data_IF_000312067739
#
_entry.id   IF_000312067739
#
_cell.length_a   1.000
_cell.length_b   1.000
_cell.length_c   1.000
_cell.angle_alpha   90.00
_cell.angle_beta   90.00
_cell.angle_gamma   90.00
#
_symmetry.space_group_name_H-M   'P 1'
#
loop_
_entity.id
_entity.type
_entity.pdbx_description
1 polymer ?
#
# COMPACT_ATOMS: atom_id res chain seq x y z
N UNK A 1 11.10 -1.25 -9.71
CA UNK A 1 10.64 -0.76 -8.88
C UNK A 1 9.39 -1.27 -7.69
N UNK A 2 9.13 -1.02 -6.61
CA UNK A 2 8.65 -1.54 -5.68
C UNK A 2 7.32 -1.00 -5.35
N UNK A 3 5.78 -1.72 -5.59
CA UNK A 3 5.18 -1.48 -4.66
C UNK A 3 4.75 -1.84 -3.44
N UNK A 4 3.90 -0.96 -2.50
CA UNK A 4 3.69 -1.84 -1.31
C UNK A 4 2.26 -1.55 -0.61
N UNK A 5 2.04 -2.33 -0.14
CA UNK A 5 0.68 -2.29 0.63
C UNK A 5 0.95 -2.33 2.30
N UNK A 6 1.30 -1.39 3.01
CA UNK A 6 1.66 -1.04 4.45
C UNK A 6 0.59 -1.04 5.62
N UNK A 7 0.21 -2.12 6.14
CA UNK A 7 -0.65 -2.30 7.33
C UNK A 7 0.23 -1.69 8.25
N UNK A 8 -0.55 -0.67 9.61
CA UNK A 8 -0.29 0.09 11.02
C UNK A 8 -1.29 -0.06 12.02
N UNK A 9 -0.46 -0.83 13.28
CA UNK A 9 -2.01 -0.42 13.98
C UNK A 9 -1.10 1.05 14.68
N UNK A 10 -2.39 1.82 14.84
CA UNK A 10 -2.15 3.21 15.32
C UNK A 10 -3.54 4.08 16.26
N UNK A 11 -3.21 3.82 17.53
CA UNK A 11 -4.09 4.48 18.44
C UNK A 11 -4.37 6.53 18.38
N UNK A 12 -3.48 6.64 17.33
CA UNK A 12 -3.44 8.35 17.54
C UNK A 12 -3.94 8.75 16.23
N UNK A 13 -4.74 9.61 15.98
CA UNK A 13 -5.30 10.22 15.12
C UNK A 13 -4.32 10.96 13.87
N UNK A 14 -3.13 11.03 14.34
CA UNK A 14 -2.20 11.40 13.25
C UNK A 14 -1.63 10.88 12.39
N UNK A 15 -1.55 10.47 10.80
CA UNK A 15 -1.47 10.15 9.75
C UNK A 15 0.52 9.83 10.11
N UNK A 16 0.94 8.57 9.28
CA UNK A 16 2.98 8.67 9.31
C UNK A 16 3.19 9.26 7.53
N UNK A 17 2.29 10.02 7.10
CA UNK A 17 2.58 9.92 5.53
C UNK A 17 4.01 10.80 5.76
N UNK A 18 4.32 11.47 6.66
CA UNK A 18 5.47 12.31 6.49
C UNK A 18 6.80 11.43 7.27
N UNK A 19 6.48 10.26 7.79
CA UNK A 19 6.93 9.45 8.38
C UNK A 19 7.31 8.43 6.79
N UNK A 20 7.02 7.65 6.23
CA UNK A 20 7.06 7.35 4.86
C UNK A 20 7.70 8.20 3.72
N UNK A 21 7.33 9.01 3.75
CA UNK A 21 8.63 10.04 3.32
C UNK A 21 10.18 10.12 3.77
N UNK A 22 9.98 9.97 5.01
CA UNK A 22 11.66 10.42 5.48
C UNK A 22 12.02 9.14 5.42
N UNK A 23 11.41 7.72 5.15
CA UNK A 23 12.02 6.27 4.70
C UNK A 23 11.90 6.37 3.11
N UNK A 24 12.00 7.22 2.39
CA UNK A 24 12.39 6.76 0.76
C UNK A 24 11.36 6.61 0.19
N UNK A 25 9.79 6.51 0.92
CA UNK A 25 8.55 5.81 0.16
C UNK A 25 8.10 6.54 -0.69
N UNK A 26 7.19 6.59 -1.57
CA UNK A 26 6.32 7.94 -2.30
C UNK A 26 4.99 7.32 -1.68
N UNK A 27 4.41 8.30 -1.05
CA UNK A 27 3.20 7.48 -0.79
C UNK A 27 1.81 7.53 -1.55
N UNK A 28 1.14 6.90 -2.38
CA UNK A 28 0.44 7.30 -3.13
C UNK A 28 -1.13 7.08 -2.82
N UNK A 29 -1.33 6.28 -1.72
CA UNK A 29 -2.53 6.13 -1.05
C UNK A 29 -2.72 5.99 0.54
N UNK A 30 -3.70 6.58 1.23
CA UNK A 30 -3.98 6.45 2.69
C UNK A 30 -5.48 5.99 2.57
N UNK A 31 -5.85 5.35 4.10
CA UNK A 31 -6.85 4.70 5.00
C UNK A 31 -6.52 4.65 6.02
N UNK A 32 -7.96 4.92 6.41
CA UNK A 32 -7.46 4.77 7.86
C UNK A 32 -8.99 3.77 8.42
N UNK A 33 -9.07 3.45 8.94
CA UNK A 33 -9.86 2.39 9.42
C UNK A 33 -10.00 2.18 11.42
N UNK A 34 -10.54 2.38 11.90
CA UNK A 34 -10.92 2.15 12.87
C UNK A 34 -9.05 2.75 13.83
N UNK A 35 -8.75 1.34 14.34
CA UNK A 35 -6.80 1.85 14.74
C UNK A 35 -5.73 1.02 13.73
N UNK A 36 -6.23 0.87 12.71
CA UNK A 36 -5.90 0.60 11.54
C UNK A 36 -5.49 1.33 10.25
N UNK A 37 -4.55 1.68 10.07
CA UNK A 37 -3.29 2.36 8.81
C UNK A 37 -3.05 1.68 7.72
N UNK A 38 -3.69 2.12 6.47
CA UNK A 38 -3.34 1.51 5.57
C UNK A 38 -2.72 2.05 4.47
N UNK A 39 -1.07 1.99 3.61
CA UNK A 39 -0.62 2.92 3.18
C UNK A 39 -0.02 2.02 1.76
N UNK A 40 -0.63 2.35 0.52
CA UNK A 40 -0.07 2.38 -0.32
C UNK A 40 0.68 3.12 -0.78
N UNK A 41 2.07 2.35 -1.24
CA UNK A 41 3.64 3.54 -1.26
C UNK A 41 4.38 2.77 -2.65
N UNK A 42 5.22 3.63 -3.34
CA UNK A 42 6.47 3.14 -4.16
C UNK A 42 7.56 3.32 -3.71
N UNK A 43 8.45 2.34 -3.81
CA UNK A 43 9.80 2.55 -3.26
C UNK A 43 10.69 2.57 -4.64
N UNK A 44 11.30 3.37 -4.92
CA UNK A 44 11.93 3.56 -6.15
C UNK A 44 13.69 3.06 -6.28
N UNK A 45 13.20 1.52 -5.91
CA UNK A 45 14.42 1.06 -6.16
C UNK A 45 14.12 -0.39 -6.77
N UNK A 46 15.19 -0.91 -7.62
CA UNK A 46 14.97 -2.34 -7.81
C UNK A 46 16.19 -3.87 -6.97
N UNK A 47 16.33 -3.50 -5.73
CA UNK A 47 17.34 -4.51 -5.51
C UNK A 47 16.32 -4.29 -3.86
N UNK A 48 16.15 -5.60 -4.02
CA UNK A 48 15.23 -6.35 -2.96
C UNK A 48 15.85 -5.71 -1.46
N UNK A 49 17.23 -5.90 -1.42
CA UNK A 49 17.52 -5.46 -0.45
C UNK A 49 17.72 -4.23 0.27
N UNK A 50 17.64 -3.31 -0.29
CA UNK A 50 17.59 -1.77 0.25
C UNK A 50 16.11 -1.84 0.43
N UNK A 51 15.25 -2.30 -0.15
CA UNK A 51 13.70 -2.15 -0.05
C UNK A 51 13.51 -3.03 1.69
N UNK A 52 14.48 -3.75 1.48
CA UNK A 52 14.46 -4.57 3.44
C UNK A 52 14.83 -3.55 4.01
N UNK A 53 15.62 -3.25 3.99
CA UNK A 53 16.48 -2.21 4.88
C UNK A 53 15.39 -1.05 4.91
N UNK A 54 15.03 -0.26 3.81
CA UNK A 54 13.64 0.66 4.13
C UNK A 54 12.39 0.36 4.90
N UNK A 55 12.18 -0.59 4.97
CA UNK A 55 10.95 -1.21 5.30
C UNK A 55 11.61 -1.54 7.13
N UNK A 56 12.84 -1.98 7.39
CA UNK A 56 13.19 -2.10 8.74
C UNK A 56 12.97 -0.28 9.18
N UNK A 57 13.98 0.45 8.26
CA UNK A 57 14.19 1.88 9.04
C UNK A 57 12.44 2.37 9.27
N UNK A 58 11.43 2.31 8.11
CA UNK A 58 9.93 2.89 8.37
C UNK A 58 9.41 2.18 9.78
N UNK A 59 9.67 0.58 9.64
CA UNK A 59 8.87 0.52 11.09
C UNK A 59 9.95 0.53 12.34
N UNK A 60 11.11 1.15 12.42
CA UNK A 60 11.58 1.65 13.42
C UNK A 60 11.16 3.36 13.61
N UNK A 61 10.65 4.29 12.53
CA UNK A 61 10.27 5.08 12.14
C UNK A 61 8.71 5.17 13.31
N UNK A 62 8.23 4.24 12.56
CA UNK A 62 7.15 3.92 12.93
C UNK A 62 6.75 3.89 14.74
N UNK A 63 7.47 2.94 15.17
CA UNK A 63 7.31 2.21 16.80
C UNK A 63 7.47 3.69 17.61
N UNK A 64 8.72 4.31 16.69
CA UNK A 64 8.88 6.05 17.45
C UNK A 64 7.71 6.70 17.31
N UNK A 65 6.92 6.09 17.12
CA UNK A 65 5.31 7.14 17.08
C UNK A 65 4.31 6.36 17.93
N UNK A 66 4.78 5.20 18.58
CA UNK A 66 3.92 4.40 19.29
C UNK A 66 2.39 3.60 18.27
N UNK A 67 3.01 3.31 16.76
CA UNK A 67 2.66 2.33 16.15
C UNK A 67 3.48 1.00 16.19
N UNK A 68 2.35 -0.45 15.81
CA UNK A 68 3.12 -1.10 15.48
C UNK A 68 2.41 -2.00 14.26
N UNK A 69 2.63 -3.25 14.04
CA UNK A 69 2.57 -3.89 12.84
C UNK A 69 2.09 -5.32 13.26
N UNK A 70 1.56 -6.09 12.47
CA UNK A 70 1.34 -7.63 12.42
C UNK A 70 2.28 -8.39 11.84
N UNK A 71 1.45 -9.69 11.28
CA UNK A 71 2.40 -10.53 10.36
C UNK A 71 2.52 -10.35 9.09
N UNK A 72 1.27 -9.20 8.52
CA UNK A 72 1.09 -8.74 7.17
C UNK A 72 1.27 -7.19 6.92
N UNK A 73 2.11 -6.82 7.80
CA UNK A 73 2.96 -5.48 7.88
C UNK A 73 3.21 -4.99 6.80
N UNK A 74 3.71 -5.54 5.61
CA UNK A 74 4.25 -5.02 4.50
C UNK A 74 4.13 -6.54 3.04
N UNK A 75 2.95 -6.27 2.40
CA UNK A 75 2.55 -6.99 1.27
C UNK A 75 3.46 -5.89 0.08
N UNK A 76 4.22 -6.84 -0.69
CA UNK A 76 5.08 -5.97 -2.00
C UNK A 76 4.87 -6.62 -3.25
N UNK A 77 4.76 -5.51 -4.07
CA UNK A 77 4.61 -6.15 -5.49
C UNK A 77 6.13 -5.26 -6.54
N UNK A 78 6.45 -6.25 -7.28
CA UNK A 78 7.54 -5.59 -7.89
C UNK A 78 6.82 -5.44 -9.52
N UNK A 79 7.05 -3.71 -9.65
CA UNK A 79 6.17 -3.02 -10.71
C UNK A 79 7.16 -2.80 -11.72
N UNK A 80 6.98 -3.13 -12.95
CA UNK A 80 7.50 -2.53 -14.29
C UNK A 80 7.04 -1.00 -14.37
N UNK A 81 8.29 -0.06 -14.65
CA UNK A 81 8.00 1.23 -14.88
C UNK A 81 6.92 2.06 -15.61
N UNK A 82 6.88 0.88 -16.82
CA UNK A 82 5.84 0.87 -18.04
C UNK A 82 4.25 1.14 -17.98
N UNK A 83 4.25 0.55 -16.51
CA UNK A 83 2.60 0.37 -16.24
C UNK A 83 2.05 1.28 -15.03
N UNK A 84 3.09 2.00 -14.52
CA UNK A 84 2.72 2.76 -13.66
C UNK A 84 1.68 3.95 -13.97
N UNK A 85 1.94 4.67 -14.68
CA UNK A 85 1.35 5.86 -15.79
C UNK A 85 -0.12 5.58 -16.24
N UNK A 86 -0.20 3.86 -16.00
CA UNK A 86 -1.70 3.29 -16.88
C UNK A 86 -2.66 3.07 -15.70
N UNK A 87 -2.06 2.18 -14.76
CA UNK A 87 -2.46 1.82 -13.35
C UNK A 87 -3.04 2.90 -11.99
N UNK A 88 -2.14 4.25 -12.39
CA UNK A 88 -2.49 5.47 -11.21
C UNK A 88 -3.90 6.13 -12.07
N UNK A 89 -3.59 6.22 -13.30
CA UNK A 89 -4.61 7.21 -14.28
C UNK A 89 -6.36 6.19 -13.61
N UNK A 90 -5.91 4.78 -13.56
CA UNK A 90 -7.65 3.70 -13.83
C UNK A 90 -8.01 3.87 -12.49
N UNK A 91 -7.19 3.78 -11.17
CA UNK A 91 -7.62 3.60 -9.66
C UNK A 91 -7.89 5.36 -9.41
N UNK A 92 -7.86 6.02 -9.75
CA UNK A 92 -8.06 7.71 -9.77
C UNK A 92 -8.99 7.80 -10.08
N UNK A 93 -9.23 7.04 -11.21
CA UNK A 93 -10.72 7.07 -11.92
C UNK A 93 -12.08 6.71 -11.76
N UNK A 94 -11.75 5.35 -10.85
CA UNK A 94 -12.57 4.79 -10.23
C UNK A 94 -13.53 5.38 -8.59
N UNK A 95 -12.12 6.41 -8.39
CA UNK A 95 -12.57 7.07 -7.00
C UNK A 95 -13.66 7.83 -7.39
N UNK A 96 -13.28 8.75 -8.88
CA UNK A 96 -14.05 9.99 -9.05
C UNK A 96 -15.46 9.81 -9.53
N UNK A 97 -15.51 8.10 -9.75
CA UNK A 97 -16.93 7.52 -10.68
C UNK A 97 -18.31 8.03 -9.35
N UNK A 98 -17.08 7.04 -8.32
CA UNK A 98 -18.35 7.38 -7.16
C UNK A 98 -18.80 8.56 -6.39
N UNK A 99 -18.25 9.37 -7.14
CA UNK A 99 -18.93 10.79 -6.78
C UNK A 99 -20.23 11.07 -7.73
N UNK A 100 -20.08 10.50 -8.77
CA UNK A 100 -21.49 10.95 -10.01
C UNK A 100 -22.13 10.15 -10.25
N UNK A 101 -22.20 8.75 -10.19
CA UNK A 101 -23.55 7.82 -10.55
C UNK A 101 -23.53 6.98 -9.92
N UNK A 102 -24.66 7.14 -9.61
CA UNK A 102 -25.39 6.39 -8.09
C UNK A 102 -25.97 4.83 -8.79
N UNK A 103 -27.04 3.89 -7.82
CA UNK A 103 -26.71 2.98 -7.90
C UNK A 103 -26.47 2.07 -9.28
N UNK A 104 -26.95 2.24 -10.58
CA UNK A 104 -26.56 1.70 -11.64
C UNK A 104 -24.88 1.44 -11.79
N UNK A 105 -24.44 2.24 -11.02
CA UNK A 105 -22.86 2.15 -11.26
C UNK A 105 -21.95 1.39 -10.27
N UNK A 106 -22.54 1.10 -9.30
CA UNK A 106 -22.38 -0.09 -8.09
C UNK A 106 -22.44 -1.42 -8.69
N UNK A 107 -23.62 -1.74 -9.39
CA UNK A 107 -23.45 -3.02 -9.99
C UNK A 107 -22.71 -3.53 -11.16
N UNK A 108 -22.16 -2.93 -12.05
CA UNK A 108 -21.47 -2.75 -12.76
C UNK A 108 -19.63 -2.60 -12.28
N UNK A 109 -19.47 -2.05 -11.57
CA UNK A 109 -18.40 -1.62 -10.90
C UNK A 109 -18.17 -2.75 -9.72
N UNK A 110 -19.13 -3.29 -9.41
CA UNK A 110 -18.76 -4.76 -8.01
C UNK A 110 -18.72 -6.24 -9.11
N UNK A 111 -19.52 -6.58 -9.66
CA UNK A 111 -19.73 -7.48 -10.24
C UNK A 111 -18.40 -7.64 -11.34
N UNK A 112 -17.52 -6.33 -11.80
CA UNK A 112 -16.54 -6.26 -12.42
C UNK A 112 -15.33 -6.08 -12.12
N UNK A 113 -15.21 -5.53 -10.42
CA UNK A 113 -14.33 -5.21 -10.02
C UNK A 113 -13.82 -5.82 -8.84
N UNK A 114 -14.89 -6.95 -8.33
CA UNK A 114 -14.29 -7.91 -7.28
C UNK A 114 -14.43 -9.12 -7.76
N UNK A 115 -14.37 -9.54 -9.04
CA UNK A 115 -13.79 -10.94 -9.44
C UNK A 115 -12.59 -11.17 -10.75
N UNK A 116 -12.77 -9.91 -11.11
CA UNK A 116 -11.75 -9.80 -12.51
C UNK A 116 -10.72 -8.88 -11.67
N UNK A 117 -10.79 -8.28 -10.73
CA UNK A 117 -9.59 -7.72 -9.73
C UNK A 117 -8.32 -8.52 -9.39
N UNK A 118 -8.42 -10.09 -9.20
CA UNK A 118 -8.05 -11.11 -8.71
C UNK A 118 -7.14 -11.64 -9.46
N UNK A 119 -8.04 -11.58 -10.66
CA UNK A 119 -7.32 -12.14 -12.64
C UNK A 119 -6.20 -11.27 -13.01
N UNK A 120 -7.21 -10.06 -13.15
CA UNK A 120 -6.63 -9.17 -13.85
C UNK A 120 -4.89 -8.48 -13.37
N UNK A 121 -4.27 -8.88 -11.57
CA UNK A 121 -3.25 -8.19 -11.10
C UNK A 121 -2.15 -9.31 -12.17
N UNK A 122 -2.58 -10.26 -12.67
CA UNK A 122 -1.26 -10.77 -13.14
C UNK A 122 -1.07 -10.10 -14.77
N UNK A 123 -2.06 -9.38 -15.63
CA UNK A 123 -1.73 -8.89 -16.58
C UNK A 123 -1.74 -7.21 -16.30
N UNK A 124 -1.55 -6.59 -15.30
CA UNK A 124 -0.42 -5.59 -15.29
C UNK A 124 0.79 -5.29 -14.82
N UNK A 125 1.26 -6.56 -15.23
CA UNK A 125 3.10 -6.56 -14.84
C UNK A 125 3.61 -6.43 -13.17
N UNK A 126 2.58 -6.23 -12.35
CA UNK A 126 3.26 -6.24 -11.08
C UNK A 126 3.16 -7.80 -10.85
N UNK A 127 4.11 -8.19 -10.14
CA UNK A 127 4.35 -9.89 -9.63
C UNK A 127 4.59 -9.83 -8.10
N UNK A 128 3.72 -10.14 -7.51
CA UNK A 128 3.71 -10.57 -6.37
C UNK A 128 5.43 -10.69 -5.64
N UNK A 129 5.55 -10.25 -4.87
CA UNK A 129 7.66 -10.58 -4.37
C UNK A 129 7.21 -11.33 -2.80
N UNK A 130 6.75 -10.87 -2.18
CA UNK A 130 6.24 -11.71 -0.62
C UNK A 130 5.46 -10.55 0.63
N UNK A 131 5.09 -10.95 1.36
CA UNK A 131 4.56 -10.31 2.43
C UNK A 131 5.44 -10.56 3.39
N UNK A 132 5.74 -9.17 4.41
CA UNK A 132 6.79 -9.00 5.51
C UNK A 132 6.45 -8.45 6.52
N UNK A 133 6.42 -9.81 7.84
CA UNK A 133 5.62 -9.11 9.30
C UNK A 133 6.64 -7.89 9.65
N UNK A 134 6.00 -7.61 10.73
CA UNK A 134 6.41 -6.76 11.74
C UNK A 134 7.94 -6.44 12.02
N UNK A 135 9.18 -6.36 11.52
CA UNK A 135 10.51 -6.39 11.66
C UNK A 135 11.10 -6.25 13.20
N UNK A 136 10.42 -5.57 14.01
CA UNK A 136 10.61 -5.64 15.28
C UNK A 136 10.19 -6.14 16.58
N UNK A 137 10.60 -6.95 17.06
CA UNK A 137 10.21 -7.05 18.53
C UNK A 137 10.41 -5.91 19.43
N UNK A 138 9.40 -5.82 20.38
CA UNK A 138 9.26 -5.16 21.49
C UNK A 138 9.42 -6.19 22.47
N UNK A 139 10.47 -5.67 22.65
CA UNK A 139 11.04 -6.14 23.96
C UNK A 139 10.00 -5.74 25.25
N UNK A 140 9.33 -6.03 25.61
CA UNK A 140 8.80 -6.27 27.10
C UNK A 140 9.29 -6.64 28.35
#
# INVERSE_FOLDING_TARGET
MYKLVVKVDSKSSRSSLLTFKKAGFIPLYYRKDGNREVYTALYKSNDINELKEALVDLAYLLSREGKTGGHDFAVVYQVQDKYLGKGLGGALGAGVGWQLGGIGGMILGLLGGLILGELIDIEMGERLVGVWGWPISIAY
#
